data_IF_742705612355
#
_entry.id   IF_742705612355
#
_cell.length_a   1.000
_cell.length_b   1.000
_cell.length_c   1.000
_cell.angle_alpha   90.00
_cell.angle_beta   90.00
_cell.angle_gamma   90.00
#
_symmetry.space_group_name_H-M   'P 1'
#
loop_
_entity.id
_entity.type
_entity.pdbx_description
1 polymer ?
#
# COMPACT_ATOMS: atom_id res chain seq x y z
N UNK A 1 8.61 -20.86 -9.87
CA UNK A 1 7.21 -20.37 -10.87
C UNK A 1 7.33 -19.12 -10.54
N UNK A 2 8.17 -18.21 -12.07
CA UNK A 2 8.09 -17.23 -12.02
C UNK A 2 7.86 -15.80 -11.03
N UNK A 3 8.58 -15.41 -10.37
CA UNK A 3 8.42 -13.95 -9.95
C UNK A 3 9.12 -13.03 -10.39
N UNK A 4 8.69 -13.01 -11.86
CA UNK A 4 8.81 -11.30 -12.73
C UNK A 4 8.91 -10.41 -12.03
N UNK A 5 10.16 -9.95 -11.40
CA UNK A 5 9.85 -8.86 -10.67
C UNK A 5 9.59 -7.60 -12.14
N UNK A 6 8.53 -6.63 -11.60
CA UNK A 6 8.24 -5.99 -12.80
C UNK A 6 9.64 -4.72 -12.19
N UNK A 7 9.67 -4.14 -13.92
CA UNK A 7 11.17 -3.34 -14.06
C UNK A 7 10.93 -2.14 -13.16
N UNK A 8 10.42 -2.06 -11.99
CA UNK A 8 9.97 -1.06 -11.55
C UNK A 8 10.29 -1.17 -9.99
N UNK A 9 10.50 -0.40 -9.02
CA UNK A 9 10.72 -0.18 -7.11
C UNK A 9 9.52 0.17 -7.14
N UNK A 10 8.73 -0.97 -5.86
CA UNK A 10 7.34 -1.03 -4.88
C UNK A 10 7.71 0.49 -4.26
N UNK A 11 8.66 1.22 -3.84
CA UNK A 11 8.64 2.70 -3.76
C UNK A 11 8.03 3.64 -4.66
N UNK A 12 8.33 3.64 -5.65
CA UNK A 12 7.77 4.07 -6.72
C UNK A 12 6.61 4.15 -6.91
N UNK A 13 5.83 2.83 -6.89
CA UNK A 13 4.71 2.21 -7.34
C UNK A 13 4.13 3.08 -6.39
N UNK A 14 4.37 3.05 -4.84
CA UNK A 14 3.44 3.49 -3.71
C UNK A 14 3.78 4.97 -3.78
N UNK A 15 4.90 5.77 -3.98
CA UNK A 15 4.79 7.07 -4.14
C UNK A 15 3.95 7.85 -5.09
N UNK A 16 3.81 6.98 -6.43
CA UNK A 16 2.80 7.12 -7.40
C UNK A 16 0.66 7.22 -6.54
N UNK A 17 1.12 6.35 -5.93
CA UNK A 17 -0.79 5.77 -5.48
C UNK A 17 -0.85 6.86 -4.80
N UNK A 18 -0.02 7.20 -3.80
CA UNK A 18 0.14 8.05 -2.48
C UNK A 18 -0.65 9.57 -3.13
N UNK A 19 -0.55 10.00 -4.60
CA UNK A 19 -1.20 10.87 -5.10
C UNK A 19 -2.72 10.75 -5.31
N UNK A 20 -2.89 9.90 -5.63
CA UNK A 20 -4.34 9.46 -5.58
C UNK A 20 -4.97 8.87 -4.83
N UNK A 21 -6.00 9.65 -3.80
CA UNK A 21 -6.44 8.95 -2.61
C UNK A 21 -7.66 8.41 -2.99
N UNK A 22 -8.51 8.38 -3.74
CA UNK A 22 -9.08 7.56 -4.70
C UNK A 22 -9.29 6.08 -4.67
N UNK A 23 -7.76 5.62 -4.44
CA UNK A 23 -7.59 4.46 -4.42
C UNK A 23 -7.28 3.69 -3.21
N UNK A 24 -7.49 4.69 -2.15
CA UNK A 24 -6.93 4.10 -0.96
C UNK A 24 -7.62 4.90 0.39
N UNK A 25 -8.40 6.21 -0.01
CA UNK A 25 -9.00 6.58 1.03
C UNK A 25 -10.65 6.42 0.88
N UNK A 26 -11.24 5.56 1.56
CA UNK A 26 -12.39 5.31 1.92
C UNK A 26 -13.72 6.60 1.53
N UNK A 27 -13.00 7.40 2.64
CA UNK A 27 -13.66 8.74 2.49
C UNK A 27 -13.58 9.61 1.71
N UNK A 28 -13.10 9.66 0.54
CA UNK A 28 -13.34 10.35 -0.62
C UNK A 28 -14.52 10.00 -1.30
N UNK A 29 -15.07 11.35 -1.73
CA UNK A 29 -16.27 11.60 -2.20
C UNK A 29 -16.15 10.70 -3.38
N UNK A 30 -15.28 10.51 -4.01
CA UNK A 30 -15.07 10.15 -5.43
C UNK A 30 -14.62 8.31 -5.05
N UNK A 31 -14.40 7.53 -4.19
CA UNK A 31 -14.46 6.22 -3.88
C UNK A 31 -15.60 5.33 -4.15
N UNK A 32 -16.47 5.77 -4.29
CA UNK A 32 -17.69 5.32 -4.83
C UNK A 32 -17.82 5.08 -6.46
N UNK A 33 -16.97 6.04 -6.98
CA UNK A 33 -16.65 6.33 -8.55
C UNK A 33 -15.80 5.42 -8.89
N UNK A 34 -16.49 4.05 -9.62
CA UNK A 34 -15.29 2.91 -10.31
C UNK A 34 -14.86 3.97 -11.66
N UNK A 35 -15.37 4.59 -12.19
CA UNK A 35 -14.67 4.92 -13.44
C UNK A 35 -13.42 5.64 -12.67
N UNK A 36 -13.55 6.52 -11.87
CA UNK A 36 -12.37 7.62 -11.22
C UNK A 36 -10.93 6.78 -10.81
N UNK A 37 -12.00 5.53 -10.22
CA UNK A 37 -10.70 4.71 -9.52
C UNK A 37 -9.70 4.07 -10.73
N UNK A 38 -10.56 3.84 -11.81
CA UNK A 38 -9.89 2.79 -12.96
C UNK A 38 -9.13 4.24 -13.59
N UNK A 39 -9.72 5.12 -13.99
CA UNK A 39 -8.51 6.27 -14.28
C UNK A 39 -7.23 6.55 -13.51
N UNK A 40 -7.27 6.51 -12.21
CA UNK A 40 -6.23 6.96 -11.16
C UNK A 40 -5.35 5.72 -11.51
N UNK A 41 -5.64 4.60 -11.49
CA UNK A 41 -4.81 3.43 -11.60
C UNK A 41 -4.28 3.42 -12.90
N UNK A 42 -5.24 3.78 -14.25
CA UNK A 42 -4.41 3.76 -15.87
C UNK A 42 -3.17 4.58 -15.66
N UNK A 43 -3.93 6.12 -14.73
CA UNK A 43 -2.41 7.02 -14.45
C UNK A 43 -1.44 6.90 -13.84
N UNK A 44 -1.01 5.90 -12.67
CA UNK A 44 -0.29 4.77 -12.47
C UNK A 44 0.65 4.28 -12.78
N UNK A 45 -0.13 3.05 -13.60
CA UNK A 45 0.25 2.44 -14.80
C UNK A 45 0.75 2.93 -15.85
N UNK A 46 0.38 4.21 -16.57
CA UNK A 46 1.17 4.97 -17.62
C UNK A 46 1.99 5.02 -17.35
N UNK A 47 2.46 6.10 -15.87
CA UNK A 47 3.51 6.77 -14.78
C UNK A 47 4.82 6.06 -15.34
N UNK A 48 4.74 4.78 -14.76
CA UNK A 48 5.72 3.83 -14.61
C UNK A 48 5.95 3.13 -15.62
N UNK A 49 5.35 3.15 -16.67
CA UNK A 49 5.08 2.51 -18.21
C UNK A 49 4.91 0.70 -17.91
N UNK A 50 3.35 0.23 -17.21
CA UNK A 50 3.47 -1.15 -17.14
C UNK A 50 1.81 -1.18 -17.39
N UNK A 51 1.50 -2.60 -17.60
CA UNK A 51 -0.11 -2.76 -17.12
C UNK A 51 -0.80 -2.46 -15.80
N UNK A 52 -2.09 -1.92 -15.84
CA UNK A 52 -2.88 -1.69 -14.84
C UNK A 52 -2.87 -2.52 -13.80
N UNK A 53 -3.17 -3.95 -14.56
CA UNK A 53 -3.27 -5.44 -13.79
C UNK A 53 -1.85 -5.73 -13.02
N UNK A 54 -0.61 -5.28 -13.35
CA UNK A 54 0.66 -5.86 -12.63
C UNK A 54 0.47 -4.64 -11.50
N UNK A 55 -0.07 -3.31 -11.95
CA UNK A 55 0.21 -2.56 -10.86
C UNK A 55 -0.84 -2.90 -9.56
N UNK A 56 -1.70 -3.36 -10.27
CA UNK A 56 -3.01 -3.82 -8.89
C UNK A 56 -2.94 -5.17 -8.54
N UNK A 57 -2.03 -6.25 -8.69
CA UNK A 57 -1.54 -7.08 -8.11
C UNK A 57 -0.03 -6.84 -7.09
N UNK A 58 0.65 -5.95 -7.60
CA UNK A 58 1.76 -5.45 -6.55
C UNK A 58 1.44 -4.77 -5.66
N UNK A 59 0.56 -3.84 -5.53
CA UNK A 59 0.03 -3.00 -4.84
C UNK A 59 -0.99 -4.15 -3.75
N UNK A 60 -1.71 -4.72 -4.06
CA UNK A 60 -2.22 -5.99 -3.11
C UNK A 60 -1.46 -6.97 -2.47
N UNK A 61 -0.49 -6.81 -3.22
CA UNK A 61 1.02 -7.86 -2.64
C UNK A 61 1.59 -7.18 -1.04
N UNK A 62 1.96 -5.82 -1.80
CA UNK A 62 1.98 -5.12 -0.68
C UNK A 62 1.16 -4.67 0.24
N UNK A 63 0.04 -4.13 0.17
CA UNK A 63 -1.02 -3.90 1.47
C UNK A 63 -0.73 -5.57 2.24
N UNK A 64 -0.91 -6.62 1.59
CA UNK A 64 -1.23 -7.79 2.43
C UNK A 64 -0.03 -8.21 3.41
N UNK A 65 1.43 -7.58 2.76
CA UNK A 65 2.82 -7.92 3.49
C UNK A 65 2.14 -6.71 4.32
N UNK A 66 1.87 -5.62 4.77
CA UNK A 66 1.58 -4.16 5.26
C UNK A 66 0.47 -4.92 6.90
N UNK A 67 -0.14 -6.11 6.35
CA UNK A 67 -1.25 -6.43 7.00
C UNK A 67 -1.01 -7.39 8.12
N UNK A 68 0.62 -8.25 7.55
CA UNK A 68 0.91 -9.31 7.71
C UNK A 68 1.85 -8.64 9.20
N UNK A 69 2.96 -7.16 8.95
CA UNK A 69 3.42 -6.43 9.68
C UNK A 69 2.67 -6.49 10.73
N UNK A 70 1.39 -5.13 10.53
CA UNK A 70 0.62 -5.28 11.73
C UNK A 70 0.47 -6.04 12.95
N UNK A 71 0.19 -7.16 12.14
CA UNK A 71 -0.38 -8.47 13.10
C UNK A 71 1.17 -8.97 13.92
N UNK A 72 1.84 -8.72 13.30
CA UNK A 72 3.59 -9.23 13.96
C UNK A 72 3.85 -8.98 15.47
N UNK A 73 3.33 -6.99 14.87
CA UNK A 73 3.67 -5.42 16.09
C UNK A 73 2.36 -6.64 16.85
N UNK A 74 1.35 -6.49 16.77
CA UNK A 74 0.40 -6.56 17.44
C UNK A 74 0.77 -8.00 18.50
N UNK A 75 1.16 -8.97 17.88
CA UNK A 75 1.08 -10.37 18.62
C UNK A 75 2.68 -9.85 19.42
N UNK A 76 3.64 -8.92 18.90
CA UNK A 76 4.83 -8.86 19.64
C UNK A 76 4.78 -7.87 21.11
N UNK A 77 3.61 -7.04 20.87
CA UNK A 77 3.28 -6.38 21.94
C UNK A 77 2.35 -6.99 22.90
N UNK A 78 1.57 -8.13 22.55
CA UNK A 78 0.96 -9.03 23.44
C UNK A 78 1.78 -10.13 24.19
N UNK A 79 3.02 -10.13 23.67
CA UNK A 79 3.72 -11.28 24.43
C UNK A 79 4.93 -10.66 24.90
N UNK A 80 4.82 -10.64 26.15
CA UNK A 80 6.24 -9.62 26.96
C UNK A 80 7.00 -10.35 26.76
N UNK A 81 8.08 -10.99 25.32
CA UNK A 81 8.99 -11.93 24.82
C UNK A 81 9.44 -10.85 24.46
N UNK A 82 10.12 -9.30 24.92
CA UNK A 82 10.72 -8.46 24.10
C UNK A 82 12.03 -8.92 23.16
N UNK A 83 12.22 -9.45 21.93
CA UNK A 83 12.74 -9.23 21.31
C UNK A 83 12.95 -9.11 19.27
N UNK A 84 12.38 -8.59 19.12
CA UNK A 84 11.91 -8.74 17.46
C UNK A 84 13.02 -8.15 17.22
N UNK A 85 14.17 -8.51 16.87
CA UNK A 85 15.27 -7.94 15.81
C UNK A 85 15.06 -7.97 14.43
N UNK A 86 13.58 -7.14 14.58
CA UNK A 86 12.91 -7.99 12.78
C UNK A 86 13.16 -6.49 11.84
N UNK A 87 14.47 -6.24 11.23
CA UNK A 87 14.28 -5.25 10.26
C UNK A 87 12.39 -4.25 10.07
N UNK A 88 12.15 -3.39 10.41
CA UNK A 88 10.80 -2.77 9.90
C UNK A 88 10.83 -2.66 8.59
N UNK A 89 9.84 -3.20 7.92
CA UNK A 89 9.78 -2.86 6.72
C UNK A 89 9.84 -1.68 6.04
N UNK A 90 10.95 -1.44 5.18
CA UNK A 90 11.16 0.12 4.82
C UNK A 90 9.76 1.16 4.02
N UNK A 91 8.55 0.36 3.45
CA UNK A 91 7.54 0.37 3.00
C UNK A 91 6.30 0.49 3.48
N UNK A 92 6.39 -0.13 5.09
CA UNK A 92 5.46 -0.08 6.31
C UNK A 92 5.04 1.57 6.43
N UNK A 93 6.34 2.30 6.32
CA UNK A 93 5.64 3.63 6.76
C UNK A 93 5.36 4.45 5.71
N UNK A 94 5.35 4.32 4.49
CA UNK A 94 4.39 4.33 3.51
C UNK A 94 3.13 4.19 3.35
N UNK A 95 2.77 2.71 4.31
CA UNK A 95 1.41 2.52 3.80
C UNK A 95 0.89 3.08 5.36
N UNK A 96 1.85 3.30 6.35
CA UNK A 96 0.99 3.83 8.02
C UNK A 96 0.47 5.17 6.98
N UNK A 97 1.37 6.08 6.49
CA UNK A 97 0.91 7.63 6.29
C UNK A 97 -0.59 7.40 5.53
N UNK A 98 -0.74 6.30 4.26
CA UNK A 98 -1.63 5.87 3.91
C UNK A 98 -3.08 5.95 4.40
N UNK A 99 -2.76 5.01 5.17
CA UNK A 99 -3.53 3.99 6.43
C UNK A 99 -4.35 4.50 7.44
N UNK A 100 -3.20 4.56 8.02
CA UNK A 100 -3.75 5.50 9.68
C UNK A 100 -4.45 6.33 9.13
N UNK A 101 -4.07 7.37 8.41
CA UNK A 101 -5.62 8.04 8.17
C UNK A 101 -6.22 8.66 9.37
N UNK A 102 -5.36 9.46 9.95
CA UNK A 102 -5.78 9.46 11.28
C UNK A 102 -6.88 10.45 11.15
N UNK A 103 -8.03 10.44 10.66
CA UNK A 103 -9.13 11.06 11.26
C UNK A 103 -8.82 11.03 13.22
N UNK A 104 -8.24 12.09 13.15
CA UNK A 104 -7.99 12.72 14.66
C UNK A 104 -9.72 12.81 15.25
N UNK A 105 -10.30 11.80 15.66
CA UNK A 105 -11.65 12.17 16.31
C UNK A 105 -10.93 13.03 17.77
N UNK A 106 -11.25 14.16 17.69
CA UNK A 106 -11.15 15.05 18.77
C UNK A 106 -12.70 14.68 19.34
#
# INVERSE_FOLDING_TARGET
>A
MASGNPEFSDEFLLQRIIDYPALYKKDSPDYKSHLKKENCWQKVATAINVDVAIVKSRFKSLREKYRRELKLEEAATRSGSGSNNRKPWSLKTFFDFMMDGSQHRA
#
